data_IF_418613078691
#
_entry.id   IF_418613078691
#
_cell.length_a   1.000
_cell.length_b   1.000
_cell.length_c   1.000
_cell.angle_alpha   90.00
_cell.angle_beta   90.00
_cell.angle_gamma   90.00
#
_symmetry.space_group_name_H-M   'P 1'
#
loop_
_entity.id
_entity.type
_entity.pdbx_description
1 polymer ?
#
# COMPACT_ATOMS: atom_id res chain seq x y z
N UNK A 1 3.90 6.18 22.59
CA UNK A 1 3.24 5.88 21.51
C UNK A 1 1.65 6.19 21.70
N UNK A 2 0.50 6.76 21.83
CA UNK A 2 -0.94 6.22 22.07
C UNK A 2 -1.51 5.35 20.61
N UNK A 3 -2.07 4.26 20.92
CA UNK A 3 -2.68 3.72 19.90
C UNK A 3 -4.02 3.66 20.13
N UNK A 4 -4.83 4.26 19.21
CA UNK A 4 -6.62 4.31 19.24
C UNK A 4 -7.10 3.25 18.49
N UNK A 5 -7.74 2.29 18.82
CA UNK A 5 -8.44 1.29 17.68
C UNK A 5 -9.46 1.30 18.38
N UNK A 6 -10.83 1.20 17.06
CA UNK A 6 -11.59 1.32 16.62
C UNK A 6 -12.43 0.29 15.86
N UNK A 7 -13.12 -1.12 16.37
CA UNK A 7 -13.42 -1.91 15.10
C UNK A 7 -14.42 -1.04 14.40
N UNK A 8 -15.53 -0.15 14.94
CA UNK A 8 -16.28 0.34 14.08
C UNK A 8 -15.46 1.46 13.09
N UNK A 9 -14.38 1.89 12.93
CA UNK A 9 -13.55 2.87 12.61
C UNK A 9 -12.90 1.98 11.18
N UNK A 10 -12.66 0.79 11.67
CA UNK A 10 -11.45 -0.31 10.86
C UNK A 10 -12.88 -0.81 10.17
N UNK A 11 -13.79 -1.14 10.72
CA UNK A 11 -15.06 -1.90 9.22
C UNK A 11 -15.35 -0.99 8.36
N UNK A 12 -15.36 0.91 8.38
CA UNK A 12 -15.33 1.53 7.81
C UNK A 12 -14.18 2.03 6.57
N UNK A 13 -13.28 1.68 7.40
CA UNK A 13 -12.02 1.94 6.58
C UNK A 13 -11.44 0.75 5.74
N UNK A 14 -12.03 -0.77 6.13
CA UNK A 14 -11.70 -1.81 5.11
C UNK A 14 -13.06 -1.16 3.94
N UNK A 15 -14.23 -1.14 4.11
CA UNK A 15 -15.25 -0.96 3.14
C UNK A 15 -14.59 -0.15 2.15
N UNK A 16 -14.05 1.15 2.38
CA UNK A 16 -13.02 2.18 1.42
C UNK A 16 -12.15 1.69 1.03
N UNK A 17 -11.87 0.32 0.59
CA UNK A 17 -10.53 -0.22 -0.10
C UNK A 17 -11.77 -1.44 -1.02
N UNK A 18 -12.93 -1.85 -0.98
CA UNK A 18 -13.73 -3.32 -1.08
C UNK A 18 -13.07 -3.27 -2.94
N UNK A 19 -12.47 -1.64 -3.70
CA UNK A 19 -12.31 -2.17 -5.38
C UNK A 19 -10.88 -2.26 -5.94
N UNK A 20 -10.61 -2.64 -4.67
CA UNK A 20 -9.26 -3.15 -4.84
C UNK A 20 -9.00 -4.51 -5.39
N UNK A 21 -9.95 -5.25 -5.18
CA UNK A 21 -9.59 -6.58 -5.90
C UNK A 21 -9.70 -6.87 -7.04
N UNK A 22 -9.89 -5.83 -8.13
CA UNK A 22 -9.81 -5.55 -9.32
C UNK A 22 -8.63 -4.98 -9.80
N UNK A 23 -7.52 -4.81 -9.18
CA UNK A 23 -6.29 -3.90 -9.76
C UNK A 23 -5.72 -4.59 -10.55
N UNK A 24 -4.51 -4.21 -11.76
CA UNK A 24 -4.60 -5.17 -12.81
C UNK A 24 -3.96 -6.33 -12.60
N UNK A 25 -4.06 -7.42 -13.92
CA UNK A 25 -3.20 -8.70 -13.75
C UNK A 25 -1.89 -8.86 -13.68
N UNK A 26 -0.94 -7.26 -13.65
CA UNK A 26 0.18 -7.16 -13.41
C UNK A 26 0.33 -6.83 -12.07
N UNK A 27 -0.73 -6.83 -11.81
CA UNK A 27 -0.21 -6.11 -10.18
C UNK A 27 -0.91 -7.81 -8.92
N UNK A 28 -1.46 -8.58 -10.05
CA UNK A 28 -2.22 -9.86 -9.01
C UNK A 28 -1.17 -10.51 -9.28
N UNK A 29 -0.17 -10.90 -9.52
CA UNK A 29 0.82 -11.69 -9.90
C UNK A 29 1.75 -11.79 -8.53
N UNK A 30 1.03 -11.99 -7.26
CA UNK A 30 1.23 -11.93 -6.15
C UNK A 30 3.17 -12.96 -5.85
N UNK A 31 3.88 -12.92 -6.13
CA UNK A 31 4.44 -13.87 -5.94
C UNK A 31 4.53 -14.60 -4.41
N UNK A 32 3.53 -15.11 -4.12
CA UNK A 32 4.12 -15.78 -2.22
C UNK A 32 5.07 -16.71 -2.66
N UNK A 33 5.74 -16.94 -1.31
CA UNK A 33 6.22 -18.20 -1.16
C UNK A 33 5.70 -19.00 -0.91
N UNK A 34 6.32 -20.24 -0.53
CA UNK A 34 5.51 -21.48 -0.47
C UNK A 34 4.68 -21.25 1.53
N UNK A 35 5.51 -20.59 1.95
CA UNK A 35 5.04 -20.18 3.48
C UNK A 35 4.19 -19.46 3.82
N UNK A 36 3.83 -18.24 2.42
CA UNK A 36 3.11 -16.94 2.38
C UNK A 36 1.75 -17.78 1.77
N UNK A 37 1.89 -18.52 0.50
CA UNK A 37 0.50 -19.37 0.64
C UNK A 37 0.35 -20.87 1.54
N UNK A 38 0.89 -21.14 2.69
CA UNK A 38 0.11 -21.72 3.57
C UNK A 38 -0.32 -20.92 4.70
N UNK A 39 0.15 -20.08 5.14
CA UNK A 39 -0.58 -18.75 5.66
C UNK A 39 -1.93 -18.12 5.58
N UNK A 40 -1.63 -17.78 3.86
CA UNK A 40 -3.05 -17.41 3.26
C UNK A 40 -3.96 -18.47 2.26
N UNK A 41 -3.64 -20.00 2.82
CA UNK A 41 -4.20 -20.73 2.53
C UNK A 41 -5.92 -20.56 2.25
N UNK A 42 -6.73 -19.88 3.41
CA UNK A 42 -8.21 -19.70 3.39
C UNK A 42 -8.15 -18.60 2.90
N UNK A 43 -7.33 -18.02 2.74
CA UNK A 43 -7.67 -16.58 2.07
C UNK A 43 -7.51 -16.30 0.92
N UNK A 44 -6.78 -16.79 0.19
CA UNK A 44 -6.80 -17.16 -1.33
C UNK A 44 -7.93 -17.47 -2.09
N UNK A 45 -8.66 -18.26 -2.03
CA UNK A 45 -10.31 -18.38 -2.63
C UNK A 45 -11.17 -17.12 -2.62
N UNK A 46 -10.90 -16.63 -1.31
CA UNK A 46 -11.97 -15.62 -0.67
C UNK A 46 -11.96 -14.17 -2.09
N UNK A 47 -10.45 -13.93 -2.10
CA UNK A 47 -9.86 -12.97 -3.01
C UNK A 47 -9.96 -13.14 -4.59
N UNK A 48 -10.56 -14.83 -5.14
CA UNK A 48 -10.60 -14.76 -6.32
C UNK A 48 -12.22 -14.89 -6.33
N UNK A 49 -13.26 -15.09 -5.09
CA UNK A 49 -14.57 -14.99 -4.93
C UNK A 49 -14.87 -13.05 -5.05
N UNK A 50 -14.05 -12.21 -4.36
CA UNK A 50 -14.36 -11.14 -4.24
C UNK A 50 -14.23 -10.15 -5.80
N UNK A 51 -13.10 -10.78 -6.21
CA UNK A 51 -13.04 -10.34 -7.46
C UNK A 51 -13.81 -10.43 -8.71
N UNK A 52 -14.54 -11.91 -8.77
CA UNK A 52 -15.11 -12.42 -9.57
C UNK A 52 -16.28 -11.51 -9.21
N UNK A 53 -16.72 -11.21 -7.83
CA UNK A 53 -17.62 -10.66 -7.26
C UNK A 53 -17.92 -9.02 -7.86
N UNK A 54 -17.56 -8.29 -7.99
CA UNK A 54 -16.99 -7.38 -8.70
C UNK A 54 -16.75 -6.94 -10.00
N UNK A 55 -16.40 -7.88 -10.69
CA UNK A 55 -15.49 -8.17 -12.01
C UNK A 55 -16.87 -7.09 -12.95
N UNK A 56 -18.45 -7.22 -12.76
CA UNK A 56 -19.46 -6.97 -13.66
C UNK A 56 -19.48 -4.98 -13.33
N UNK A 57 -18.66 -4.59 -12.52
CA UNK A 57 -18.50 -3.42 -12.10
C UNK A 57 -17.35 -3.09 -12.64
N UNK A 58 -16.25 -3.34 -13.05
CA UNK A 58 -14.53 -3.35 -13.40
C UNK A 58 -14.52 -1.58 -14.06
N UNK A 59 -15.76 -1.34 -15.55
CA UNK A 59 -15.14 -0.08 -15.77
C UNK A 59 -16.19 1.34 -15.06
N UNK A 60 -16.93 0.97 -14.15
CA UNK A 60 -17.54 2.10 -13.14
C UNK A 60 -16.40 2.03 -11.79
N UNK A 61 -15.22 1.05 -11.63
CA UNK A 61 -14.84 1.00 -10.87
C UNK A 61 -13.22 1.67 -11.04
N UNK A 62 -12.61 1.59 -12.65
CA UNK A 62 -11.91 2.07 -12.80
C UNK A 62 -11.66 3.86 -13.51
N UNK A 63 -13.49 3.98 -13.27
CA UNK A 63 -13.94 5.46 -13.82
C UNK A 63 -13.94 6.30 -12.55
N UNK A 64 -14.26 5.72 -11.20
CA UNK A 64 -15.00 6.76 -10.57
C UNK A 64 -13.34 6.03 -8.39
N UNK A 65 -13.27 5.04 -8.63
CA UNK A 65 -12.07 4.91 -7.83
C UNK A 65 -10.91 5.08 -7.79
N UNK A 66 -10.63 6.24 -7.34
CA UNK A 66 -9.68 6.98 -7.54
C UNK A 66 -8.35 6.94 -6.35
N UNK A 67 -7.14 6.12 -6.09
CA UNK A 67 -6.43 5.58 -5.70
C UNK A 67 -5.05 6.50 -5.57
N UNK A 68 -4.35 6.49 -5.08
CA UNK A 68 -3.10 7.78 -4.90
C UNK A 68 -2.03 6.67 -4.73
N UNK A 69 -1.42 7.13 -3.51
CA UNK A 69 -0.10 6.97 -2.17
C UNK A 69 -0.57 5.80 -1.14
N UNK A 70 -1.21 4.72 -1.80
CA UNK A 70 -1.71 3.59 -0.43
C UNK A 70 -3.15 3.91 0.02
N UNK A 71 -3.60 5.11 -0.30
CA UNK A 71 -5.11 5.69 0.07
C UNK A 71 -6.14 5.73 -1.17
N UNK A 72 -7.32 5.79 -0.92
CA UNK A 72 -8.41 5.60 -1.77
C UNK A 72 -9.20 6.80 -1.73
N UNK A 73 -9.45 7.70 -2.89
CA UNK A 73 -10.75 9.33 -2.50
C UNK A 73 -11.60 9.02 -0.97
N UNK A 74 -12.42 7.64 -1.06
CA UNK A 74 -12.96 7.56 -0.01
C UNK A 74 -12.38 7.34 1.51
N UNK A 75 -11.47 7.01 1.91
CA UNK A 75 -10.31 6.89 2.43
C UNK A 75 -9.84 8.51 3.44
N UNK A 76 -9.30 9.33 2.05
CA UNK A 76 -8.86 10.39 2.33
C UNK A 76 -10.49 11.49 2.64
N UNK A 77 -11.61 11.22 2.24
CA UNK A 77 -12.80 11.82 2.45
C UNK A 77 -13.15 11.82 4.11
N UNK A 78 -13.17 9.72 4.49
CA UNK A 78 -13.30 9.90 5.90
C UNK A 78 -12.38 10.43 6.46
N UNK A 79 -11.63 10.51 6.35
CA UNK A 79 -9.76 10.98 7.32
C UNK A 79 -10.94 12.27 7.29
N UNK A 80 -10.65 12.98 6.46
CA UNK A 80 -11.38 14.26 6.19
C UNK A 80 -12.13 15.07 7.49
N UNK A 81 -13.38 13.89 7.42
CA UNK A 81 -14.62 14.00 8.07
C UNK A 81 -14.24 13.82 9.54
N UNK A 82 -13.07 12.77 9.95
CA UNK A 82 -12.70 12.54 11.24
C UNK A 82 -11.79 13.97 11.63
N UNK A 83 -10.58 14.17 10.68
CA UNK A 83 -10.46 15.80 11.43
C UNK A 83 -10.96 16.71 11.63
N UNK A 84 -12.20 16.78 11.44
CA UNK A 84 -13.16 18.28 11.12
C UNK A 84 -13.96 17.42 12.37
N UNK A 85 -13.91 16.69 13.29
CA UNK A 85 -14.33 16.15 14.51
C UNK A 85 -15.77 15.33 14.44
N UNK A 86 -16.22 15.07 12.87
CA UNK A 86 -17.22 13.74 12.95
C UNK A 86 -16.87 12.81 13.47
N UNK A 87 -17.66 11.58 14.03
CA UNK A 87 -17.62 10.47 14.03
C UNK A 87 -18.45 8.98 13.77
N UNK A 88 -18.25 8.94 12.03
CA UNK A 88 -19.17 8.21 11.32
C UNK A 88 -18.95 6.97 11.95
N UNK A 89 -20.08 6.41 11.94
CA UNK A 89 -20.04 4.92 12.65
C UNK A 89 -20.74 4.32 11.52
N UNK A 90 -21.20 4.54 10.46
CA UNK A 90 -21.27 3.67 9.11
C UNK A 90 -20.34 4.11 7.75
N UNK A 91 -20.88 3.27 7.11
CA UNK A 91 -20.22 3.44 5.64
C UNK A 91 -20.99 5.03 4.88
N UNK A 92 -22.31 4.58 5.49
CA UNK A 92 -23.15 5.69 4.93
C UNK A 92 -23.62 6.80 5.50
N UNK A 93 -22.86 7.03 6.60
CA UNK A 93 -22.63 8.49 7.20
C UNK A 93 -21.53 8.96 6.41
N UNK A 94 -20.27 8.75 6.10
CA UNK A 94 -19.33 8.52 5.52
C UNK A 94 -19.81 8.89 3.91
N UNK A 95 -20.67 8.18 3.31
CA UNK A 95 -21.02 9.15 1.78
C UNK A 95 -22.34 9.84 1.83
N UNK A 96 -22.77 10.00 2.83
CA UNK A 96 -23.63 11.58 2.90
C UNK A 96 -22.55 12.75 3.73
N UNK A 97 -21.43 12.84 4.13
CA UNK A 97 -20.34 13.29 4.49
C UNK A 97 -19.64 13.63 3.03
N UNK A 98 -19.29 12.48 2.23
CA UNK A 98 -19.16 12.90 0.84
C UNK A 98 -20.01 13.79 -0.36
N UNK A 99 -21.55 13.35 -0.18
CA UNK A 99 -22.53 13.99 -1.02
C UNK A 99 -22.50 15.90 -0.77
N UNK A 100 -22.20 15.91 0.89
CA UNK A 100 -22.09 17.11 1.48
C UNK A 100 -21.07 18.13 1.15
N UNK A 101 -20.29 17.92 0.45
CA UNK A 101 -18.92 18.22 -0.17
C UNK A 101 -18.76 19.77 -1.12
N UNK A 102 -18.40 20.45 -0.76
CA UNK A 102 -17.95 21.44 -2.03
C UNK A 102 -17.41 21.00 -3.01
N UNK A 103 -17.43 21.43 -4.35
CA UNK A 103 -16.54 21.19 -5.40
C UNK A 103 -14.95 21.67 -4.86
N UNK A 104 -14.57 22.82 -4.31
CA UNK A 104 -13.15 22.69 -3.77
C UNK A 104 -12.71 21.83 -2.96
N UNK A 105 -13.49 21.26 -2.20
CA UNK A 105 -13.73 20.28 -0.65
C UNK A 105 -12.89 19.19 -1.63
N UNK A 106 -13.51 18.80 -2.60
CA UNK A 106 -13.55 17.72 -3.67
C UNK A 106 -11.42 17.79 -4.30
N UNK A 107 -11.87 18.82 -4.76
CA UNK A 107 -10.63 19.07 -5.92
C UNK A 107 -9.21 19.08 -4.84
N UNK A 108 -9.02 19.64 -3.59
CA UNK A 108 -8.35 19.83 -2.48
C UNK A 108 -7.99 18.45 -2.25
N UNK A 109 -9.10 17.30 -1.97
CA UNK A 109 -8.78 15.97 -2.02
C UNK A 109 -8.23 15.18 -2.97
N UNK A 110 -8.44 15.43 -3.86
CA UNK A 110 -7.69 15.53 -5.18
C UNK A 110 -6.42 15.61 -5.47
N UNK A 111 -6.15 17.01 -5.51
CA UNK A 111 -4.77 17.32 -5.40
C UNK A 111 -4.26 16.36 -4.35
N UNK A 112 -4.39 16.16 -3.28
CA UNK A 112 -3.66 15.15 -2.10
C UNK A 112 -3.65 13.90 -2.53
N UNK A 113 -4.32 13.09 -2.79
CA UNK A 113 -4.16 11.89 -4.01
C UNK A 113 -2.98 11.95 -4.67
N UNK A 114 -3.29 13.16 -5.59
CA UNK A 114 -2.11 12.90 -6.85
C UNK A 114 -0.69 12.95 -6.20
N UNK A 115 -0.56 12.96 -4.88
CA UNK A 115 0.43 13.45 -4.30
C UNK A 115 1.38 11.78 -4.32
N UNK A 116 2.27 11.43 -5.45
CA UNK A 116 2.92 10.55 -5.44
C UNK A 116 4.23 10.03 -4.69
N UNK A 117 5.14 11.20 -4.15
CA UNK A 117 6.23 10.96 -3.31
C UNK A 117 6.12 12.06 -1.95
N UNK A 118 5.96 12.07 -1.12
CA UNK A 118 6.32 12.28 0.08
C UNK A 118 6.96 13.54 0.71
N UNK A 119 8.43 13.57 -0.43
CA UNK A 119 8.96 14.94 -0.52
C UNK A 119 9.36 15.69 -1.68
N UNK A 120 8.58 15.35 -2.80
CA UNK A 120 9.43 16.33 -3.98
C UNK A 120 8.25 16.58 -4.53
N UNK A 121 7.09 17.00 -4.20
CA UNK A 121 6.16 17.66 -4.88
C UNK A 121 5.97 19.43 -4.20
N UNK A 122 6.31 20.42 -5.44
CA UNK A 122 6.29 21.35 -4.79
C UNK A 122 4.62 21.79 -4.51
N UNK A 123 4.83 22.16 -3.55
CA UNK A 123 3.48 22.55 -2.46
C UNK A 123 3.18 23.81 -2.49
N UNK A 124 2.98 24.32 -3.62
CA UNK A 124 2.52 25.52 -4.70
C UNK A 124 2.33 25.17 -5.76
N UNK A 125 2.72 23.74 -6.59
CA UNK A 125 1.85 22.94 -7.91
C UNK A 125 0.64 23.16 -7.92
N UNK A 126 -0.15 23.56 -8.86
CA UNK A 126 -1.93 23.05 -9.01
C UNK A 126 -1.71 21.71 -9.21
N UNK A 127 -2.96 21.46 -9.03
CA UNK A 127 -3.47 20.06 -9.35
C UNK A 127 -2.87 19.29 -10.67
N UNK A 128 -2.74 20.26 -11.90
CA UNK A 128 -2.70 19.63 -13.65
C UNK A 128 -1.21 19.77 -13.10
N UNK A 129 -0.35 20.29 -12.95
CA UNK A 129 1.45 20.62 -12.16
C UNK A 129 1.79 18.65 -11.77
N UNK A 130 1.07 18.80 -10.78
CA UNK A 130 1.07 18.29 -9.97
C UNK A 130 0.98 16.14 -10.36
N UNK A 131 -0.49 15.96 -11.77
CA UNK A 131 -0.73 15.47 -12.36
C UNK A 131 0.03 14.99 -13.18
N UNK A 132 0.72 16.00 -13.84
CA UNK A 132 1.84 16.00 -14.96
C UNK A 132 2.45 15.26 -14.63
N UNK A 133 3.49 15.83 -13.37
CA UNK A 133 4.90 15.31 -12.92
C UNK A 133 4.44 13.99 -12.06
N UNK A 134 3.27 13.25 -12.24
CA UNK A 134 2.77 12.21 -10.90
C UNK A 134 3.44 10.90 -12.13
N UNK A 135 3.64 10.03 -10.96
CA UNK A 135 3.56 8.24 -11.87
C UNK A 135 2.95 7.85 -12.06
N UNK A 136 1.37 8.31 -12.47
CA UNK A 136 0.64 7.52 -12.76
C UNK A 136 0.75 6.83 -14.30
N UNK A 137 -0.18 6.06 -14.34
CA UNK A 137 -0.37 5.79 -15.97
C UNK A 137 -1.75 6.65 -16.19
N UNK A 138 -1.34 7.05 -17.77
CA UNK A 138 -2.39 8.19 -18.59
C UNK A 138 -3.26 7.51 -18.36
N UNK A 139 -4.33 6.76 -18.12
CA UNK A 139 -5.45 6.43 -18.24
C UNK A 139 -5.89 6.85 -16.30
N UNK A 140 -5.26 6.51 -15.74
CA UNK A 140 -5.44 7.28 -14.05
C UNK A 140 -5.28 8.63 -14.33
N UNK A 141 -4.24 9.17 -14.59
CA UNK A 141 -4.31 10.68 -15.28
C UNK A 141 -5.44 11.23 -15.56
N UNK A 142 -6.14 10.77 -16.85
CA UNK A 142 -7.49 11.09 -17.50
C UNK A 142 -8.75 10.81 -16.54
N UNK A 143 -8.67 9.66 -15.77
CA UNK A 143 -9.84 9.91 -14.81
C UNK A 143 -9.94 10.47 -13.51
N UNK A 144 -8.82 11.00 -12.90
CA UNK A 144 -8.53 11.98 -12.08
C UNK A 144 -8.97 13.06 -12.82
N UNK A 145 -8.37 13.65 -13.65
CA UNK A 145 -8.95 14.62 -14.92
C UNK A 145 -10.31 14.83 -14.82
N UNK A 146 -11.43 13.98 -14.89
CA UNK A 146 -12.69 14.27 -15.36
C UNK A 146 -12.82 14.04 -14.51
N UNK A 147 -13.11 13.55 -12.56
CA UNK A 147 -13.47 13.79 -11.95
C UNK A 147 -13.00 15.04 -11.10
N UNK A 148 -12.25 15.76 -11.39
CA UNK A 148 -11.62 17.19 -10.74
C UNK A 148 -12.68 18.33 -12.05
N UNK A 149 -13.20 18.11 -12.92
CA UNK A 149 -13.60 19.03 -13.75
C UNK A 149 -14.83 18.85 -13.34
N UNK A 150 -15.48 17.70 -12.85
CA UNK A 150 -17.11 17.53 -12.24
C UNK A 150 -16.54 16.96 -11.03
N UNK A 151 -16.46 17.41 -10.20
CA UNK A 151 -16.15 16.91 -8.75
C UNK A 151 -17.39 16.24 -7.89
N UNK A 152 -18.59 16.98 -8.42
CA UNK A 152 -20.07 17.01 -7.18
C UNK A 152 -20.53 15.57 -8.45
N UNK A 153 -20.53 15.59 -9.53
CA UNK A 153 -21.71 15.08 -10.03
C UNK A 153 -20.73 13.36 -9.86
N UNK A 154 -19.03 13.50 -10.35
CA UNK A 154 -18.16 12.34 -9.91
C UNK A 154 -18.49 11.75 -8.49
N UNK A 155 -18.46 12.37 -7.63
CA UNK A 155 -18.32 11.79 -6.25
C UNK A 155 -19.74 11.37 -5.84
N UNK A 156 -20.85 12.12 -6.84
CA UNK A 156 -22.21 11.09 -6.35
C UNK A 156 -22.13 9.58 -7.30
N UNK A 157 -21.52 9.35 -8.05
CA UNK A 157 -21.49 8.29 -9.03
C UNK A 157 -20.40 7.60 -8.05
N UNK A 158 -19.29 8.26 -7.18
CA UNK A 158 -18.71 7.21 -6.91
C UNK A 158 -19.23 6.55 -5.37
N UNK A 159 -20.26 7.26 -4.74
CA UNK A 159 -21.15 7.35 -3.73
C UNK A 159 -22.12 6.18 -4.37
N UNK A 160 -22.95 5.97 -5.47
CA UNK A 160 -23.57 5.36 -5.60
C UNK A 160 -23.23 3.86 -5.95
N UNK A 161 -21.78 4.03 -6.92
CA UNK A 161 -21.22 3.14 -6.89
C UNK A 161 -20.57 2.55 -5.75
N UNK A 162 -20.15 2.59 -4.47
CA UNK A 162 -19.91 2.44 -3.52
C UNK A 162 -20.87 1.87 -2.53
N UNK A 163 -21.64 2.02 -2.57
CA UNK A 163 -23.24 1.93 -1.81
C UNK A 163 -23.38 0.36 -2.36
N UNK A 164 -23.52 -0.09 -3.55
CA UNK A 164 -23.38 -1.69 -4.21
C UNK A 164 -22.79 -2.22 -3.68
N UNK A 165 -21.41 -2.10 -4.00
CA UNK A 165 -20.42 -2.98 -3.24
C UNK A 165 -20.23 -3.45 -2.07
N UNK A 166 -20.16 -2.30 -1.20
CA UNK A 166 -20.90 -2.32 0.42
C UNK A 166 -21.56 -3.33 0.92
N UNK A 167 -22.48 -3.23 0.19
CA UNK A 167 -23.78 -4.33 0.06
C UNK A 167 -23.34 -5.79 -0.28
N UNK A 168 -22.85 -5.78 -1.55
CA UNK A 168 -22.16 -7.28 -1.74
C UNK A 168 -21.03 -7.39 -1.08
N UNK A 169 -20.03 -6.47 -0.50
CA UNK A 169 -19.29 -6.60 0.49
C UNK A 169 -19.31 -7.38 2.11
N UNK A 170 -20.22 -7.30 2.61
CA UNK A 170 -21.23 -7.27 3.98
C UNK A 170 -20.68 -8.34 4.05
N UNK A 171 -21.40 -9.44 3.44
CA UNK A 171 -21.30 -11.26 4.46
C UNK A 171 -19.48 -10.95 4.19
N UNK A 172 -18.54 -10.92 3.52
CA UNK A 172 -17.34 -10.92 3.71
C UNK A 172 -16.59 -9.78 5.08
N UNK A 173 -17.28 -9.41 4.97
CA UNK A 173 -16.54 -8.21 6.24
C UNK A 173 -16.90 -9.18 7.46
N UNK A 174 -18.62 -9.17 8.04
CA UNK A 174 -18.74 -10.24 8.72
C UNK A 174 -17.98 -11.60 8.55
N UNK A 175 -17.81 -11.72 7.42
CA UNK A 175 -16.72 -13.67 7.95
C UNK A 175 -15.59 -12.94 8.56
N UNK A 176 -15.12 -11.86 8.12
CA UNK A 176 -13.53 -11.71 8.86
C UNK A 176 -13.27 -10.87 10.66
N UNK A 177 -15.10 -10.81 10.67
CA UNK A 177 -15.10 -9.89 11.96
C UNK A 177 -14.29 -10.38 13.03
N UNK A 178 -14.53 -11.98 13.56
CA UNK A 178 -14.08 -12.99 14.26
C UNK A 178 -12.65 -12.74 14.66
N UNK A 179 -11.88 -12.90 13.12
CA UNK A 179 -10.53 -12.79 13.33
C UNK A 179 -10.10 -11.14 13.64
N UNK A 180 -10.14 -10.18 12.97
CA UNK A 180 -10.20 -8.92 12.91
C UNK A 180 -10.01 -8.77 14.92
N UNK A 181 -11.07 -9.03 15.61
CA UNK A 181 -11.15 -8.95 16.69
C UNK A 181 -9.92 -9.65 17.25
N UNK A 182 -9.71 -10.93 17.65
CA UNK A 182 -8.64 -11.79 18.08
C UNK A 182 -7.35 -11.30 17.70
N UNK A 183 -7.16 -10.84 17.02
CA UNK A 183 -6.23 -10.50 16.63
C UNK A 183 -6.21 -8.54 16.64
N UNK A 184 -6.85 -8.10 16.90
CA UNK A 184 -6.79 -6.75 17.65
C UNK A 184 -6.70 -6.86 19.78
N UNK A 185 -6.76 -7.80 19.40
CA UNK A 185 -6.69 -8.62 20.98
C UNK A 185 -5.15 -8.77 21.54
N UNK A 186 -4.27 -8.92 20.78
CA UNK A 186 -3.00 -9.62 20.98
C UNK A 186 -2.23 -8.48 19.97
N UNK A 187 -2.44 -7.99 18.60
CA UNK A 187 -1.54 -7.25 18.18
C UNK A 187 -1.39 -5.91 18.90
N UNK A 188 0.04 -5.74 18.85
CA UNK A 188 1.00 -4.62 19.29
C UNK A 188 1.45 -3.59 18.01
N UNK A 189 1.05 -2.54 18.00
CA UNK A 189 1.76 -1.95 16.72
C UNK A 189 3.50 -1.61 17.33
N UNK A 190 3.15 -1.31 18.94
CA UNK A 190 4.66 -0.77 19.04
C UNK A 190 5.96 -2.10 19.01
N UNK A 191 5.15 -3.26 19.49
CA UNK A 191 6.34 -4.39 19.33
C UNK A 191 6.20 -4.78 17.72
N UNK A 192 5.36 -4.91 16.77
CA UNK A 192 5.58 -5.08 15.61
C UNK A 192 6.32 -3.99 14.86
N UNK A 193 6.51 -3.00 15.00
CA UNK A 193 7.13 -1.92 15.03
C UNK A 193 8.73 -2.26 15.11
N UNK A 194 9.18 -2.43 16.55
CA UNK A 194 10.31 -2.45 16.98
C UNK A 194 10.72 -4.50 17.04
N UNK A 195 9.79 -5.19 17.06
CA UNK A 195 10.47 -6.41 17.14
C UNK A 195 10.71 -7.32 16.01
N UNK A 196 10.09 -6.59 15.13
CA UNK A 196 10.08 -7.42 13.82
C UNK A 196 11.29 -7.26 13.11
N UNK A 197 11.70 -7.85 12.25
CA UNK A 197 13.42 -8.03 11.55
C UNK A 197 12.93 -7.12 10.38
N UNK A 198 11.44 -7.04 9.78
CA UNK A 198 11.17 -6.28 8.86
C UNK A 198 11.23 -4.75 9.19
N UNK A 199 10.97 -4.18 10.59
CA UNK A 199 11.21 -3.02 10.52
C UNK A 199 12.44 -2.50 11.43
N UNK A 200 12.80 -3.41 12.36
CA UNK A 200 13.91 -3.20 13.54
C UNK A 200 14.99 -2.95 12.55
N UNK A 201 15.37 -2.96 11.63
CA UNK A 201 16.20 -2.85 10.44
C UNK A 201 16.28 -1.11 10.54
N UNK A 202 14.97 -0.51 10.42
CA UNK A 202 14.46 0.82 10.45
C UNK A 202 15.08 1.28 11.78
N UNK A 203 15.94 1.43 11.95
CA UNK A 203 15.82 2.20 13.25
C UNK A 203 15.41 3.23 14.67
N UNK A 204 15.17 3.47 15.88
CA UNK A 204 14.34 3.94 16.33
C UNK A 204 14.22 5.70 16.17
N UNK A 205 13.41 5.68 15.63
CA UNK A 205 12.96 7.12 15.49
C UNK A 205 12.11 7.13 13.96
N UNK A 206 11.99 6.08 13.55
CA UNK A 206 10.93 6.02 12.37
C UNK A 206 9.64 6.29 11.82
N UNK A 207 8.94 6.56 13.37
CA UNK A 207 7.56 6.95 13.55
C UNK A 207 7.93 8.22 15.07
N UNK A 208 7.43 8.97 14.33
CA UNK A 208 7.07 10.23 15.52
C UNK A 208 6.42 9.62 16.66
N UNK A 209 6.87 10.24 17.76
CA UNK A 209 5.87 9.96 19.47
C UNK A 209 4.73 10.74 18.82
N UNK A 210 3.69 9.97 17.94
CA UNK A 210 2.25 10.71 17.92
C UNK A 210 1.51 10.01 18.51
N UNK A 211 0.14 10.12 18.46
CA UNK A 211 -0.96 9.36 18.95
C UNK A 211 -1.35 9.05 17.09
N UNK A 212 -1.40 7.63 17.41
CA UNK A 212 -1.82 6.95 16.12
C UNK A 212 -3.36 6.37 16.61
N UNK A 213 -4.15 6.63 15.13
CA UNK A 213 -5.10 5.78 14.95
C UNK A 213 -4.81 4.00 13.91
N UNK A 214 -5.55 3.38 14.68
CA UNK A 214 -4.83 1.58 14.27
C UNK A 214 -6.59 1.28 13.32
N UNK A 215 -6.14 0.89 12.29
CA UNK A 215 -7.29 0.55 11.48
C UNK A 215 -6.77 -1.49 11.20
N UNK A 216 -7.79 -2.21 11.00
CA UNK A 216 -6.90 -3.55 11.31
C UNK A 216 -8.53 -3.99 10.00
N UNK A 217 -7.99 -4.49 8.91
CA UNK A 217 -8.50 -4.87 7.72
C UNK A 217 -8.42 -6.34 7.62
N UNK A 218 -9.60 -7.16 7.42
CA UNK A 218 -9.81 -8.71 7.33
C UNK A 218 -8.54 -9.14 6.04
N UNK A 219 -8.13 -10.37 6.25
CA UNK A 219 -6.50 -10.68 5.63
C UNK A 219 -6.37 -10.39 4.55
N UNK A 220 -7.69 -10.74 3.76
CA UNK A 220 -7.75 -10.75 2.39
C UNK A 220 -7.25 -9.32 1.53
N UNK A 221 -7.45 -8.29 2.39
CA UNK A 221 -6.93 -6.80 1.84
C UNK A 221 -5.74 -6.54 2.76
N UNK A 222 -4.46 -7.64 2.13
CA UNK A 222 -3.23 -7.16 2.23
C UNK A 222 -2.32 -6.17 1.73
N UNK A 223 -2.55 -5.73 3.46
CA UNK A 223 -2.06 -3.91 3.27
C UNK A 223 -1.03 -3.99 4.95
N UNK A 224 -0.67 -3.10 4.42
CA UNK A 224 0.39 -2.17 5.26
C UNK A 224 1.04 -0.75 5.16
N UNK A 225 0.15 0.10 5.75
CA UNK A 225 0.31 1.68 5.26
C UNK A 225 0.21 2.66 6.73
N UNK A 226 1.49 3.26 6.46
CA UNK A 226 1.40 4.30 6.79
C UNK A 226 1.21 5.61 6.60
N UNK A 227 0.12 6.81 7.79
CA UNK A 227 0.24 8.26 7.29
C UNK A 227 0.34 9.00 8.11
N UNK A 228 0.63 10.00 8.10
CA UNK A 228 0.49 11.15 8.85
C UNK A 228 0.00 12.44 8.12
N UNK A 229 -0.73 13.29 9.49
CA UNK A 229 -1.65 14.02 8.71
C UNK A 229 -0.76 15.89 9.40
N UNK A 230 -0.57 16.41 8.74
CA UNK A 230 0.15 17.78 9.35
C UNK A 230 -0.41 18.22 10.46
N UNK A 231 -1.10 17.88 11.25
CA UNK A 231 -1.34 18.02 12.63
C UNK A 231 -0.58 17.42 13.49
N UNK A 232 0.07 16.27 13.18
CA UNK A 232 0.37 15.44 13.93
C UNK A 232 -0.21 13.66 14.02
N UNK A 233 -1.28 13.47 13.76
CA UNK A 233 -2.07 12.41 13.98
C UNK A 233 -1.84 11.51 12.61
N UNK A 234 -1.19 10.23 13.63
CA UNK A 234 -0.68 9.18 12.65
C UNK A 234 -2.14 8.40 12.44
N UNK A 235 -1.79 7.64 11.37
CA UNK A 235 -2.34 6.53 11.14
C UNK A 235 -1.97 4.89 10.87
N UNK A 236 -2.42 4.04 10.83
CA UNK A 236 -1.69 3.04 10.67
C UNK A 236 -2.95 1.98 9.93
N UNK A 237 -3.11 1.70 9.20
CA UNK A 237 -3.50 0.51 8.27
C UNK A 237 -3.02 -0.81 8.17
N UNK A 238 -3.70 -1.69 8.70
CA UNK A 238 -2.51 -3.12 9.08
C UNK A 238 -3.67 -4.03 8.99
N UNK A 239 -3.36 -5.29 8.01
CA UNK A 239 -4.65 -6.55 7.66
C UNK A 239 -4.00 -7.43 8.82
N UNK A 240 -4.84 -8.24 8.84
CA UNK A 240 -4.91 -9.49 9.67
C UNK A 240 -3.71 -10.13 9.39
N UNK A 241 -2.73 -11.19 10.43
CA UNK A 241 -1.77 -12.22 9.62
C UNK A 241 -0.16 -11.18 9.36
N UNK A 242 -0.19 -9.92 8.56
CA UNK A 242 0.70 -9.29 7.94
C UNK A 242 2.00 -9.70 9.75
N UNK A 243 2.18 -9.28 10.47
CA UNK A 243 2.82 -10.09 11.31
C UNK A 243 3.24 -11.68 10.82
N UNK A 244 2.94 -12.35 10.65
CA UNK A 244 3.37 -13.66 10.01
C UNK A 244 3.93 -13.97 9.31
N UNK A 245 3.38 -12.87 8.05
CA UNK A 245 3.90 -12.73 6.74
C UNK A 245 5.37 -12.48 6.53
N UNK A 246 5.44 -11.62 7.50
CA UNK A 246 6.36 -10.50 7.50
C UNK A 246 7.97 -11.57 8.26
N UNK A 247 6.97 -11.84 9.25
CA UNK A 247 8.17 -13.07 9.71
C UNK A 247 8.45 -14.33 9.41
N UNK A 248 8.05 -14.80 8.23
CA UNK A 248 7.69 -16.03 7.93
C UNK A 248 9.04 -15.75 6.99
N UNK A 249 9.96 -14.94 6.53
CA UNK A 249 11.44 -14.60 6.26
C UNK A 249 12.59 -14.63 7.06
N UNK A 250 11.96 -15.28 8.36
CA UNK A 250 12.89 -15.03 9.38
C UNK A 250 14.28 -15.59 9.14
N UNK A 251 14.54 -16.77 8.56
CA UNK A 251 15.24 -17.70 7.95
C UNK A 251 15.44 -17.71 6.67
N UNK A 252 16.24 -18.19 5.57
CA UNK A 252 16.58 -17.91 4.59
C UNK A 252 16.80 -19.37 4.40
N UNK A 253 15.69 -19.95 4.38
CA UNK A 253 15.07 -20.58 4.11
C UNK A 253 15.42 -21.05 2.73
N UNK A 254 15.39 -22.07 1.39
CA UNK A 254 15.41 -22.70 0.29
C UNK A 254 14.87 -21.91 -0.74
N UNK A 255 12.95 -21.74 -0.19
CA UNK A 255 12.01 -20.78 -0.91
C UNK A 255 12.52 -19.82 -1.33
N UNK A 256 13.01 -18.79 0.41
CA UNK A 256 12.77 -17.56 0.20
C UNK A 256 14.58 -17.26 -0.52
N UNK A 257 15.62 -18.13 -0.63
CA UNK A 257 17.06 -17.85 -1.20
C UNK A 257 16.99 -18.54 -2.42
N UNK A 258 16.03 -19.39 -3.01
CA UNK A 258 15.77 -19.19 -4.77
C UNK A 258 15.08 -18.31 -5.20
N UNK A 259 14.06 -17.45 -4.13
CA UNK A 259 13.29 -16.70 -4.60
C UNK A 259 13.87 -15.43 -4.93
N UNK A 260 14.76 -15.00 -4.30
CA UNK A 260 15.82 -14.07 -3.96
C UNK A 260 16.67 -13.85 -5.18
N UNK A 261 17.09 -14.78 -5.64
CA UNK A 261 17.91 -15.43 -6.78
C UNK A 261 17.29 -15.25 -8.13
N UNK A 262 15.81 -15.71 -8.13
CA UNK A 262 14.94 -15.62 -9.44
C UNK A 262 15.01 -14.11 -9.73
N UNK A 263 14.96 -13.69 -8.45
CA UNK A 263 14.03 -11.60 -8.34
C UNK A 263 15.18 -11.00 -9.12
N UNK A 264 16.39 -11.28 -8.15
CA UNK A 264 17.77 -10.69 -8.75
C UNK A 264 18.41 -11.26 -10.26
N UNK A 265 18.16 -12.22 -10.85
CA UNK A 265 19.11 -12.74 -12.07
C UNK A 265 18.43 -12.31 -13.15
N UNK A 266 16.87 -12.06 -13.12
CA UNK A 266 16.66 -10.60 -14.21
C UNK A 266 17.40 -9.08 -14.64
N UNK A 267 17.91 -9.19 -15.57
CA UNK A 267 18.75 -8.37 -16.11
C UNK A 267 17.91 -6.91 -15.72
N UNK A 268 17.10 -6.70 -15.89
CA UNK A 268 16.64 -5.57 -15.77
C UNK A 268 16.04 -4.75 -14.88
N UNK A 269 16.07 -5.89 -14.14
CA UNK A 269 15.31 -5.58 -12.29
C UNK A 269 16.53 -5.42 -12.07
N UNK A 270 17.91 -6.18 -11.57
CA UNK A 270 19.06 -5.93 -11.35
C UNK A 270 19.89 -4.32 -11.71
N UNK A 271 19.11 -3.76 -13.14
CA UNK A 271 19.77 -2.54 -12.79
C UNK A 271 18.99 -1.71 -12.25
N UNK A 272 17.49 -1.94 -12.27
CA UNK A 272 16.66 -1.00 -11.35
C UNK A 272 17.14 -1.10 -9.96
N UNK A 273 17.31 -1.90 -9.47
CA UNK A 273 17.43 -2.23 -7.82
C UNK A 273 19.03 -1.07 -7.77
N UNK A 274 19.64 -1.17 -8.93
CA UNK A 274 20.99 -0.62 -8.76
C UNK A 274 20.55 0.98 -8.75
N UNK A 275 19.77 1.44 -9.97
CA UNK A 275 19.45 2.55 -10.01
C UNK A 275 18.56 3.24 -8.92
N UNK A 276 17.74 3.04 -8.44
CA UNK A 276 17.04 3.14 -7.23
C UNK A 276 18.14 3.40 -5.77
N UNK A 277 19.19 3.07 -5.91
CA UNK A 277 19.80 3.66 -4.65
C UNK A 277 21.01 4.41 -4.76
N UNK A 278 21.01 5.11 -5.87
CA UNK A 278 21.96 6.19 -5.88
C UNK A 278 20.85 7.65 -5.63
N UNK A 279 21.49 8.95 -4.63
CA UNK A 279 21.00 10.08 -4.79
C UNK A 279 19.99 10.40 -5.90
N UNK A 280 18.84 11.10 -5.41
CA UNK A 280 17.90 11.87 -6.30
C UNK A 280 17.25 10.94 -7.39
N UNK A 281 17.60 9.05 -7.22
CA UNK A 281 16.60 8.79 -8.36
C UNK A 281 15.45 8.58 -8.24
N UNK A 282 15.20 9.58 -9.74
CA UNK A 282 13.49 9.49 -10.32
C UNK A 282 13.02 8.57 -10.81
N UNK A 283 11.72 7.84 -10.93
CA UNK A 283 11.27 6.63 -11.98
C UNK A 283 11.40 7.07 -12.91
N UNK A 284 11.41 8.51 -13.73
CA UNK A 284 11.91 8.84 -15.40
C UNK A 284 12.59 8.81 -15.45
N UNK A 285 13.63 9.66 -15.00
CA UNK A 285 14.99 9.30 -15.25
C UNK A 285 15.48 7.96 -15.16
N UNK A 286 15.03 7.22 -14.74
CA UNK A 286 15.69 5.60 -14.57
C UNK A 286 14.99 5.20 -16.02
N UNK A 287 13.72 5.01 -15.90
CA UNK A 287 13.08 4.94 -17.43
C UNK A 287 13.46 5.20 -18.21
N UNK A 288 14.02 6.71 -18.40
CA UNK A 288 14.73 7.21 -20.02
C UNK A 288 16.27 6.22 -19.76
N UNK A 289 16.85 6.36 -18.76
CA UNK A 289 18.58 5.47 -18.66
C UNK A 289 18.72 4.12 -18.77
N UNK A 290 17.47 3.12 -18.70
CA UNK A 290 17.65 1.72 -18.82
C UNK A 290 16.48 1.58 -20.22
N UNK A 291 16.02 2.59 -21.06
CA UNK A 291 14.74 2.51 -21.78
C UNK A 291 14.03 1.61 -21.98
N UNK A 292 13.01 2.11 -20.56
CA UNK A 292 11.76 1.18 -20.15
C UNK A 292 10.95 2.14 -20.07
N UNK A 293 9.66 1.84 -19.84
CA UNK A 293 8.54 2.54 -18.93
C UNK A 293 8.69 3.43 -17.82
N UNK A 294 8.28 4.31 -17.25
CA UNK A 294 8.12 4.55 -15.50
C UNK A 294 6.61 3.41 -14.90
N UNK A 295 6.39 2.89 -15.66
CA UNK A 295 5.19 1.57 -15.47
C UNK A 295 6.05 0.71 -15.20
N UNK A 296 7.03 0.35 -16.17
CA UNK A 296 7.43 -1.04 -16.03
C UNK A 296 8.84 -0.61 -15.06
N UNK A 297 9.37 0.36 -14.41
CA UNK A 297 10.08 0.96 -13.47
C UNK A 297 9.41 0.68 -11.98
N UNK A 298 8.46 1.07 -11.99
CA UNK A 298 7.56 0.91 -10.50
C UNK A 298 7.40 -0.45 -10.74
N UNK A 299 6.32 -1.17 -11.62
CA UNK A 299 6.62 -2.82 -11.48
C UNK A 299 7.62 -3.57 -11.02
N UNK A 300 8.85 -3.07 -11.16
CA UNK A 300 10.35 -4.05 -10.82
C UNK A 300 10.76 -3.19 -9.50
N UNK A 301 10.09 -2.15 -8.93
CA UNK A 301 10.57 -1.69 -7.51
C UNK A 301 9.52 -2.75 -6.79
N UNK A 302 8.39 -2.86 -7.42
CA UNK A 302 7.39 -3.25 -6.06
C UNK A 302 7.91 -4.90 -6.26
N UNK A 303 8.28 -5.54 -7.05
CA UNK A 303 8.84 -7.21 -7.12
C UNK A 303 10.49 -7.19 -6.14
N UNK A 304 11.11 -6.54 -6.33
CA UNK A 304 12.12 -5.88 -5.30
C UNK A 304 11.78 -5.79 -3.69
N UNK A 305 10.63 -4.85 -3.85
CA UNK A 305 10.24 -4.84 -2.32
C UNK A 305 9.57 -5.78 -1.99
N UNK A 306 8.89 -6.59 -2.29
CA UNK A 306 8.06 -8.39 -2.32
C UNK A 306 9.14 -8.98 -1.79
N UNK A 307 10.02 -8.94 -2.00
CA UNK A 307 11.31 -10.07 -1.82
C UNK A 307 12.30 -9.54 -1.26
N UNK A 308 11.98 -8.41 -0.38
CA UNK A 308 12.58 -7.95 1.18
C UNK A 308 14.09 -7.09 0.31
N UNK A 309 14.65 -6.85 -1.21
CA UNK A 309 15.99 -6.36 -1.44
C UNK A 309 15.59 -4.83 -1.60
N UNK A 310 14.86 -4.22 -1.67
CA UNK A 310 14.44 -2.93 -1.69
C UNK A 310 14.09 -2.94 -0.01
N UNK A 311 14.51 -2.08 0.89
CA UNK A 311 13.27 -1.43 2.14
C UNK A 311 14.02 0.37 1.75
N UNK A 312 13.02 1.06 2.06
CA UNK A 312 12.54 2.73 1.70
C UNK A 312 13.45 3.79 3.16
N UNK A 313 14.30 3.93 2.33
CA UNK A 313 15.38 4.77 3.21
C UNK A 313 14.36 5.95 3.67
N UNK A 314 14.46 6.19 5.13
CA UNK A 314 13.88 7.24 5.87
C UNK A 314 14.81 8.37 6.29
N UNK A 315 16.25 7.92 6.28
CA UNK A 315 17.63 9.02 6.72
C UNK A 315 17.84 9.68 6.52
N UNK A 316 17.92 9.01 4.90
CA UNK A 316 19.29 10.29 4.03
C UNK A 316 17.75 10.92 2.99
N UNK A 317 17.32 12.24 2.83
CA UNK A 317 16.73 12.16 1.97
C UNK A 317 16.75 12.42 0.74
N UNK A 318 17.79 12.57 0.28
CA UNK A 318 18.54 12.60 -1.07
C UNK A 318 18.33 11.07 -1.77
N UNK A 319 18.09 9.64 -1.00
CA UNK A 319 18.09 8.19 -1.09
C UNK A 319 16.71 7.60 -1.09
N UNK A 320 16.08 7.66 -2.02
CA UNK A 320 14.38 6.70 -1.57
C UNK A 320 14.32 5.61 -0.82
N UNK A 321 15.47 4.79 -1.79
CA UNK A 321 15.77 3.16 -1.01
C UNK A 321 17.06 2.73 -0.84
N UNK A 322 16.92 1.91 0.20
CA UNK A 322 18.30 1.01 0.58
C UNK A 322 18.37 -0.28 0.07
N UNK A 323 19.28 -0.91 -0.57
CA UNK A 323 19.27 -2.54 -0.44
C UNK A 323 19.53 -2.95 0.66
N UNK A 324 18.41 -4.19 1.03
CA UNK A 324 19.02 -5.08 2.16
C UNK A 324 19.94 -5.76 2.23
N UNK A 325 21.10 -4.96 2.82
CA UNK A 325 22.38 -5.34 3.27
C UNK A 325 22.18 -7.19 4.09
N UNK A 326 21.57 -7.18 4.96
CA UNK A 326 21.50 -8.40 5.49
C UNK A 326 21.07 -9.39 4.74
N UNK A 327 20.10 -9.36 4.22
CA UNK A 327 19.61 -10.90 3.05
C UNK A 327 20.21 -10.82 2.13
N UNK A 328 21.46 -9.91 1.33
CA UNK A 328 21.73 -10.22 0.32
C UNK A 328 23.44 -11.16 0.86
N UNK A 329 23.70 -10.59 2.51
CA UNK A 329 25.14 -11.28 2.84
C UNK A 329 24.79 -12.71 3.44
N UNK A 330 23.20 -12.51 3.31
CA UNK A 330 23.31 -14.45 3.99
C UNK A 330 22.96 -14.69 2.72
N UNK A 331 22.15 -14.69 1.82
CA UNK A 331 22.34 -15.24 0.12
C UNK A 331 23.42 -15.21 0.30
N UNK A 332 24.70 -14.38 0.02
CA UNK A 332 26.30 -14.59 -0.44
C UNK A 332 26.52 -16.02 0.11
N UNK A 333 26.43 -15.49 1.55
CA UNK A 333 27.16 -17.21 2.71
C UNK A 333 26.56 -18.11 2.83
N UNK A 334 25.07 -18.43 2.16
CA UNK A 334 24.50 -19.46 1.75
C UNK A 334 25.42 -20.17 0.42
N UNK A 335 25.19 -19.16 -0.53
CA UNK A 335 26.22 -19.97 -1.83
C UNK A 335 27.39 -19.99 -1.15
N UNK A 336 28.07 -19.51 -0.98
CA UNK A 336 29.36 -19.92 -0.13
C UNK A 336 29.79 -21.03 0.64
N UNK A 337 28.06 -21.43 1.41
CA UNK A 337 28.62 -22.59 2.38
C UNK A 337 28.12 -23.71 1.53
N UNK A 338 27.30 -23.46 0.50
CA UNK A 338 26.94 -24.86 -0.42
C UNK A 338 27.65 -25.29 -1.55
N UNK A 339 28.45 -24.51 -1.80
CA UNK A 339 29.48 -24.89 -3.22
C UNK A 339 30.63 -24.35 -2.04
N UNK A 340 31.00 -24.29 -0.73
CA UNK A 340 32.38 -24.51 -0.45
C UNK A 340 33.30 -23.84 -0.96
N UNK A 341 32.78 -22.47 -1.30
CA UNK A 341 33.48 -21.36 -1.88
C UNK A 341 34.46 -20.79 -0.70
N UNK A 342 34.47 -20.44 0.53
CA UNK A 342 35.47 -20.43 1.12
C UNK A 342 36.90 -21.09 1.41
N UNK A 343 37.91 -20.94 0.78
CA UNK A 343 39.44 -21.25 0.52
C UNK A 343 39.24 -21.40 1.94
N UNK A 344 39.75 -22.57 2.58
CA UNK A 344 40.49 -22.60 4.07
C UNK A 344 42.26 -22.03 3.57
N UNK A 345 42.31 -21.10 3.78
CA UNK A 345 43.65 -20.07 4.21
C UNK A 345 44.22 -20.94 5.39
#
# INVERSE_FOLDING_TARGET
MAVHYSAVASDIMEQCFIPIFLASKAEREWDFSNKEREILGDVLPIMEELRDLFLPYEEKIKAYHLMGYGLTLLQCAYLTLVDEGNAPQTMEDVHEGCLGFSAETIQELLRDLVNTEIEHMNQEADFWERLEQSSMKAESKWYMSLFYRNPLASMKELVDLSRKLVELYQPYLEKGRAERQAYAEHFSLEEFLTSSNYFSQYSTGVFPENDYHLYLVSPWLLRFASYNNTDGTGYFIVSCRVDQLLESHHELDVDTFTTTIKVISDATRYNVLVELTKPHAKSKDIAESLDITGAAVSFHTQKLINAQLLVINRKDKDIKYNVNKALLREVIAKLQNDFALEEND
#
